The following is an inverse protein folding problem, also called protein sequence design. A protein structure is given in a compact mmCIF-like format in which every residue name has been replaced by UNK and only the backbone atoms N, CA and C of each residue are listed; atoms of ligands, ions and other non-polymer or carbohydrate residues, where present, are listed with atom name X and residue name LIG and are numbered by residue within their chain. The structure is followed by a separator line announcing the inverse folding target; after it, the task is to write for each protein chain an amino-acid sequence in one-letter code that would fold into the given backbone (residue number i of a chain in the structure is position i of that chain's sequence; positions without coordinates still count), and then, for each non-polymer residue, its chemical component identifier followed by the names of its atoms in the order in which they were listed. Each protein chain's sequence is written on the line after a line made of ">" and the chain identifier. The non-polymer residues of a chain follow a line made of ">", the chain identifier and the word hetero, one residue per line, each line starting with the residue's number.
data_IF_731574265457
#
_entry.id   IF_731574265457
#
_cell.length_a   1.000
_cell.length_b   1.000
_cell.length_c   1.000
_cell.angle_alpha   90.00
_cell.angle_beta   90.00
_cell.angle_gamma   90.00
#
_symmetry.space_group_name_H-M   'P 1'
#
loop_
_entity.id
_entity.type
_entity.pdbx_description
1 polymer ?
#
# COMPACT_ATOMS: atom_id res chain seq x y z
N UNK A 1 26.08 -0.41 13.95
CA UNK A 1 25.03 -0.59 14.25
C UNK A 1 24.80 -0.11 12.56
N UNK A 2 25.16 -1.32 11.49
CA UNK A 2 24.69 -0.72 10.34
C UNK A 2 22.94 -0.47 9.88
N UNK A 3 23.16 0.36 9.04
CA UNK A 3 21.60 1.10 8.73
C UNK A 3 21.37 -0.15 7.96
N UNK A 4 21.78 -1.05 7.53
CA UNK A 4 21.12 -2.00 6.96
C UNK A 4 20.36 -3.04 6.99
N UNK A 5 19.63 -2.67 8.41
CA UNK A 5 18.32 -3.60 8.72
C UNK A 5 16.60 -2.91 8.64
N UNK A 6 16.53 -2.19 8.22
CA UNK A 6 15.22 -1.58 8.27
C UNK A 6 14.47 -2.16 7.09
N UNK A 7 14.91 -2.26 6.13
CA UNK A 7 14.69 -3.03 4.98
C UNK A 7 13.54 -2.18 3.94
N UNK A 8 14.14 -0.75 4.09
CA UNK A 8 13.46 0.04 3.30
C UNK A 8 13.34 0.53 1.71
N UNK A 9 12.57 0.70 0.88
CA UNK A 9 13.08 0.76 -0.54
C UNK A 9 12.69 2.26 -0.68
N UNK A 10 12.27 2.60 -1.67
CA UNK A 10 11.97 4.08 -2.51
C UNK A 10 10.57 4.07 -2.59
N UNK A 11 9.52 2.93 -2.63
CA UNK A 11 8.11 3.29 -1.83
C UNK A 11 7.96 3.70 -0.77
N UNK A 12 8.48 3.18 0.17
CA UNK A 12 8.37 3.53 2.02
C UNK A 12 8.71 4.99 1.94
N UNK A 13 9.90 5.45 1.47
CA UNK A 13 10.11 6.72 1.43
C UNK A 13 9.14 7.81 0.32
N UNK A 14 8.86 7.32 -0.07
CA UNK A 14 7.87 8.35 -1.11
C UNK A 14 6.55 8.22 -0.01
N UNK A 15 6.08 6.75 0.92
CA UNK A 15 4.83 7.14 1.73
C UNK A 15 5.14 7.91 3.09
N UNK A 16 6.36 7.73 3.22
CA UNK A 16 6.82 8.21 4.56
C UNK A 16 6.78 9.69 5.22
N UNK A 17 6.03 10.54 4.03
CA UNK A 17 6.42 11.87 4.34
C UNK A 17 4.76 12.23 4.05
N UNK A 18 4.50 13.71 4.84
CA UNK A 18 2.74 14.02 4.58
C UNK A 18 3.41 15.16 4.34
N UNK A 19 2.78 14.87 2.56
CA UNK A 19 2.89 16.19 1.76
C UNK A 19 1.92 16.65 0.71
N UNK A 20 1.60 17.60 0.05
CA UNK A 20 0.92 17.73 -1.28
C UNK A 20 0.87 16.99 -2.02
N UNK A 21 -0.08 16.01 -2.50
CA UNK A 21 -0.01 15.11 -3.59
C UNK A 21 -0.55 15.09 -4.84
N UNK A 22 0.07 15.09 -5.72
CA UNK A 22 -0.62 14.72 -7.23
C UNK A 22 -0.54 13.38 -7.29
N UNK A 23 -1.96 13.38 -7.75
CA UNK A 23 -2.46 11.84 -8.10
C UNK A 23 -2.11 11.25 -9.35
N UNK A 24 -1.94 12.50 -10.50
CA UNK A 24 -1.13 11.90 -12.05
C UNK A 24 0.35 11.92 -12.12
N UNK A 25 0.86 12.45 -11.51
CA UNK A 25 2.61 12.28 -11.57
C UNK A 25 2.69 11.39 -10.50
N UNK A 26 2.20 11.44 -9.16
CA UNK A 26 2.94 10.29 -8.49
C UNK A 26 2.45 8.75 -9.10
N UNK A 27 0.85 8.56 -9.66
CA UNK A 27 0.72 7.41 -10.53
C UNK A 27 1.84 6.86 -11.42
N UNK A 28 2.09 8.03 -12.15
CA UNK A 28 3.15 7.97 -13.15
C UNK A 28 4.61 7.39 -12.32
N UNK A 29 4.80 8.14 -11.66
CA UNK A 29 6.13 7.14 -10.84
C UNK A 29 6.01 6.32 -9.97
N UNK A 30 4.60 6.17 -9.36
CA UNK A 30 4.67 4.73 -8.94
C UNK A 30 5.07 3.66 -9.29
N UNK A 31 4.08 3.59 -10.86
CA UNK A 31 4.68 2.40 -11.94
C UNK A 31 5.61 2.82 -12.51
N UNK A 32 6.31 3.92 -12.54
CA UNK A 32 8.19 3.86 -13.32
C UNK A 32 8.91 3.10 -12.03
N UNK A 33 8.54 3.23 -10.47
CA UNK A 33 9.48 2.65 -9.65
C UNK A 33 9.54 1.30 -9.37
N UNK A 34 7.98 0.97 -10.06
CA UNK A 34 7.61 -0.71 -9.94
C UNK A 34 8.45 -1.07 -10.93
N UNK A 35 8.27 -0.89 -12.09
CA UNK A 35 8.95 -1.28 -13.18
C UNK A 35 9.78 -1.13 -13.27
N UNK A 36 11.03 -0.62 -12.47
CA UNK A 36 12.21 -0.35 -12.09
C UNK A 36 12.86 -0.98 -11.05
N UNK A 37 12.23 -2.47 -10.51
CA UNK A 37 11.90 -3.20 -9.47
C UNK A 37 12.12 -2.81 -7.88
N UNK A 38 11.15 -1.80 -7.55
CA UNK A 38 11.09 -1.84 -6.35
C UNK A 38 9.88 -2.47 -5.88
N UNK A 39 10.41 -3.35 -4.56
CA UNK A 39 9.84 -4.32 -4.13
C UNK A 39 8.33 -4.15 -3.26
N UNK A 40 6.77 -4.14 -3.84
CA UNK A 40 5.93 -3.44 -2.92
C UNK A 40 5.63 -4.52 -1.99
N UNK A 41 6.13 -5.49 -1.50
CA UNK A 41 6.32 -6.55 -0.55
C UNK A 41 7.01 -6.42 0.48
N UNK A 42 8.13 -5.72 0.11
CA UNK A 42 9.41 -5.46 1.21
C UNK A 42 8.63 -5.27 2.49
N UNK A 43 9.26 -6.11 3.40
CA UNK A 43 8.63 -5.72 4.97
C UNK A 43 9.91 -5.39 5.63
N UNK A 44 9.74 -4.14 6.19
CA UNK A 44 10.29 -3.24 7.08
C UNK A 44 9.90 -3.82 8.45
N UNK A 45 10.94 -3.94 9.31
CA UNK A 45 10.60 -4.28 10.54
C UNK A 45 9.87 -2.90 11.05
N UNK A 46 10.12 -2.25 10.83
CA UNK A 46 9.52 -0.51 11.53
C UNK A 46 8.61 0.11 10.77
N UNK A 47 8.39 -0.20 9.24
CA UNK A 47 7.59 0.71 8.91
C UNK A 47 6.36 -0.58 8.19
N UNK A 48 6.30 -1.80 8.31
CA UNK A 48 6.04 -2.75 7.55
C UNK A 48 5.59 -3.26 6.20
N UNK A 49 5.17 -2.93 5.38
CA UNK A 49 5.18 -3.02 4.17
C UNK A 49 5.14 -1.34 3.39
N UNK A 50 5.21 -1.22 1.86
CA UNK A 50 4.87 -0.27 1.23
C UNK A 50 3.79 0.45 2.03
N UNK A 51 3.00 -0.26 1.56
CA UNK A 51 1.50 -0.57 1.05
C UNK A 51 0.74 0.30 2.79
N UNK A 52 1.49 -0.63 4.08
CA UNK A 52 1.08 0.02 5.19
C UNK A 52 1.31 1.55 5.35
N UNK A 53 2.38 2.12 4.95
CA UNK A 53 2.39 3.14 4.82
C UNK A 53 1.77 4.52 4.14
N UNK A 54 1.09 3.96 2.65
CA UNK A 54 0.01 4.39 1.98
C UNK A 54 -1.11 4.65 3.08
N UNK A 55 -1.99 3.58 3.83
CA UNK A 55 -2.93 3.30 4.43
C UNK A 55 -3.19 4.11 5.93
N UNK A 56 -1.57 4.54 5.82
CA UNK A 56 -1.74 4.85 7.46
C UNK A 56 -1.31 6.76 7.01
N UNK A 57 -1.31 7.39 6.18
CA UNK A 57 -1.31 8.38 5.42
C UNK A 57 -2.17 9.60 5.82
N UNK A 58 -2.77 9.73 6.84
CA UNK A 58 -4.28 10.32 6.90
C UNK A 58 -4.08 11.75 5.88
N UNK A 59 -2.49 12.29 5.26
CA UNK A 59 -2.88 13.16 4.78
C UNK A 59 -3.51 13.00 2.61
N UNK A 60 -3.96 11.30 3.00
CA UNK A 60 -3.88 11.38 1.33
C UNK A 60 -4.96 11.67 1.16
N UNK A 61 -5.35 12.04 0.39
CA UNK A 61 -7.10 12.65 -0.62
C UNK A 61 -7.05 10.90 -1.09
N UNK A 62 -8.90 11.05 -1.18
CA UNK A 62 -9.77 9.80 -1.80
C UNK A 62 -8.82 9.71 -3.13
N UNK A 63 -8.67 10.35 -4.18
CA UNK A 63 -8.23 10.63 -5.18
C UNK A 63 -7.23 10.09 -5.51
N UNK A 64 -5.81 10.43 -4.35
CA UNK A 64 -4.95 9.99 -4.50
C UNK A 64 -4.35 8.37 -4.41
N UNK A 65 -5.35 7.92 -2.96
CA UNK A 65 -5.39 6.34 -2.93
C UNK A 65 -5.71 5.45 -3.95
N UNK A 66 -6.89 6.29 -4.40
CA UNK A 66 -7.14 5.68 -6.02
C UNK A 66 -6.43 5.32 -7.12
N UNK A 67 -5.74 6.51 -6.94
CA UNK A 67 -4.98 6.38 -8.39
C UNK A 67 -3.31 5.39 -7.80
N UNK A 68 -2.61 5.50 -6.57
CA UNK A 68 -2.05 4.94 -6.17
C UNK A 68 -2.20 3.46 -6.24
N UNK A 69 -3.69 2.88 -5.71
CA UNK A 69 -3.94 1.55 -5.42
C UNK A 69 -3.82 1.29 -7.23
N UNK A 70 -4.84 1.98 -7.97
CA UNK A 70 -4.78 1.34 -9.74
C UNK A 70 -3.08 1.19 -9.99
N UNK A 71 -1.96 2.10 -9.74
CA UNK A 71 -0.74 2.00 -10.49
C UNK A 71 0.24 0.73 -9.72
N UNK A 72 -0.10 0.67 -8.64
CA UNK A 72 0.14 -0.83 -7.89
C UNK A 72 -0.21 -2.25 -8.66
N UNK A 73 -1.53 -1.80 -8.55
CA UNK A 73 -2.30 -3.04 -9.25
C UNK A 73 -2.03 -3.51 -10.47
N UNK A 74 -1.75 -2.55 -10.95
CA UNK A 74 -1.03 -2.72 -12.73
C UNK A 74 0.24 -3.02 -12.94
N UNK A 75 0.37 -2.59 -11.92
CA UNK A 75 2.35 -2.61 -12.23
C UNK A 75 2.75 -4.07 -11.37
N UNK A 76 2.12 -4.07 -10.42
CA UNK A 76 2.78 -5.40 -9.17
C UNK A 76 1.64 -5.89 -8.50
N UNK A 77 1.89 -7.07 -7.66
CA UNK A 77 1.11 -7.70 -7.44
C UNK A 77 1.32 -7.18 -5.65
N UNK A 78 0.50 -6.57 -5.30
CA UNK A 78 0.61 -6.03 -3.36
C UNK A 78 0.05 -7.28 -2.87
N UNK A 79 0.30 -7.22 -1.28
CA UNK A 79 0.31 -8.56 -0.74
C UNK A 79 -1.09 -7.86 0.57
N UNK A 80 -2.02 -8.13 0.29
CA UNK A 80 -3.55 -7.26 0.69
C UNK A 80 -3.68 -7.98 2.17
N UNK A 81 -3.41 -9.48 2.16
CA UNK A 81 -3.50 -10.37 3.57
C UNK A 81 -2.49 -9.94 4.59
N UNK A 82 -1.15 -9.07 4.21
CA UNK A 82 -0.40 -9.31 5.27
C UNK A 82 -0.54 -7.73 6.19
N UNK A 83 -0.58 -8.51 7.58
CA UNK A 83 -0.59 -7.66 8.69
C UNK A 83 -0.38 -6.16 8.72
N UNK A 84 -0.70 -5.26 9.20
CA UNK A 84 -0.76 -3.60 8.35
C UNK A 84 0.24 -3.86 9.85
N UNK A 85 -0.26 -4.18 11.23
CA UNK A 85 0.91 -3.58 12.26
C UNK A 85 0.46 -5.14 13.47
N UNK A 86 0.83 -5.19 14.31
CA UNK A 86 0.65 -6.08 15.29
C UNK A 86 -0.13 -6.15 16.42
N UNK A 87 -0.60 -4.69 16.22
CA UNK A 87 -1.80 -4.32 17.35
C UNK A 87 -3.12 -4.18 17.09
N UNK A 88 -2.93 -3.94 15.58
CA UNK A 88 -4.28 -3.92 14.20
C UNK A 88 -4.54 -5.56 13.86
N UNK A 89 -5.84 -5.55 14.01
CA UNK A 89 -6.20 -6.89 14.16
C UNK A 89 -6.93 -6.89 12.60
N UNK A 90 -6.48 -6.37 11.37
CA UNK A 90 -6.31 -6.35 10.17
C UNK A 90 -5.48 -6.32 9.24
N UNK A 91 -5.35 -6.39 8.36
CA UNK A 91 -4.37 -6.96 7.13
C UNK A 91 -4.67 -5.74 6.05
N UNK A 92 -3.84 -5.26 5.26
CA UNK A 92 -3.67 -4.25 4.39
C UNK A 92 -4.54 -4.09 3.31
N UNK A 93 -5.83 -5.03 3.46
CA UNK A 93 -7.00 -5.02 2.25
C UNK A 93 -7.60 -4.78 2.86
N UNK A 94 -8.54 -5.25 4.11
CA UNK A 94 -9.42 -4.47 4.68
C UNK A 94 -9.20 -2.84 5.45
N UNK A 95 -7.71 -2.82 5.60
CA UNK A 95 -7.73 -1.46 5.86
C UNK A 95 -7.89 -0.27 4.65
N UNK A 96 -7.74 -0.90 3.26
CA UNK A 96 -8.41 0.01 2.24
C UNK A 96 -9.50 -0.46 2.44
N UNK A 97 -9.98 -1.55 2.08
CA UNK A 97 -11.97 -1.75 1.58
C UNK A 97 -12.42 -0.82 2.77
N UNK A 98 -12.03 -0.40 4.06
CA UNK A 98 -12.79 0.13 5.57
C UNK A 98 -12.44 1.64 5.56
N UNK A 99 -11.11 1.83 4.79
CA UNK A 99 -10.49 3.50 5.23
C UNK A 99 -11.72 4.37 4.28
N UNK A 100 -11.66 5.65 4.93
CA UNK A 100 -12.17 6.71 4.86
C UNK A 100 -14.24 6.31 4.25
N UNK A 101 -14.57 5.40 5.17
CA UNK A 101 -16.04 4.79 5.00
C UNK A 101 -16.27 3.82 3.88
N UNK A 102 -15.18 3.32 3.24
CA UNK A 102 -15.26 2.07 2.76
C UNK A 102 -15.12 2.45 1.28
N UNK A 103 -14.84 3.95 0.56
CA UNK A 103 -14.85 4.39 -0.41
C UNK A 103 -14.17 3.29 -1.79
N UNK A 104 -12.95 2.58 -1.25
CA UNK A 104 -12.56 2.19 -2.11
C UNK A 104 -13.07 0.34 -2.03
N UNK A 105 -14.02 0.09 -1.23
CA UNK A 105 -14.54 -1.17 -0.96
C UNK A 105 -14.21 -2.34 -2.45
N UNK A 106 -15.23 -1.39 -3.51
CA UNK A 106 -15.51 -3.00 -4.38
C UNK A 106 -14.65 -3.13 -5.16
N UNK A 107 -13.35 -1.98 -5.28
CA UNK A 107 -11.67 -2.12 -6.39
C UNK A 107 -11.34 -3.07 -5.22
N UNK A 108 -11.25 -2.96 -3.80
CA UNK A 108 -10.22 -3.89 -3.23
C UNK A 108 -10.61 -5.14 -2.92
N UNK A 109 -12.06 -5.43 -3.01
CA UNK A 109 -12.29 -6.48 -2.71
C UNK A 109 -12.41 -7.48 -4.53
N UNK A 110 -12.96 -6.60 -5.55
CA UNK A 110 -12.71 -7.21 -6.90
C UNK A 110 -11.28 -7.19 -7.60
N UNK A 111 -10.15 -6.68 -6.83
CA UNK A 111 -8.89 -7.32 -6.82
C UNK A 111 -8.38 -8.41 -6.57
N UNK A 112 -8.91 -8.38 -4.61
CA UNK A 112 -8.84 -9.42 -3.71
C UNK A 112 -9.20 -10.72 -4.63
N UNK A 113 -10.77 -10.99 -4.62
CA UNK A 113 -11.10 -11.86 -5.54
C UNK A 113 -10.44 -12.36 -7.12
N UNK A 114 -10.07 -11.46 -7.72
CA UNK A 114 -9.16 -11.40 -9.09
C UNK A 114 -7.66 -11.85 -8.82
N UNK A 115 -7.41 -11.58 -7.67
CA UNK A 115 -5.91 -12.03 -7.51
C UNK A 115 -5.60 -13.39 -6.45
N UNK A 116 -7.08 -13.96 -6.39
CA UNK A 116 -7.28 -15.11 -5.20
C UNK A 116 -6.50 -15.00 -3.64
N UNK A 117 -6.92 -13.43 -3.08
CA UNK A 117 -6.27 -13.13 -1.92
C UNK A 117 -7.70 -12.80 -0.87
N UNK A 118 -7.59 -14.25 -0.14
CA UNK A 118 -8.67 -14.02 1.19
C UNK A 118 -8.67 -12.76 1.86
N UNK A 119 -8.73 -11.67 1.72
CA UNK A 119 -8.93 -10.48 3.26
C UNK A 119 -9.99 -10.60 3.75
N UNK A 120 -11.30 -11.25 4.03
CA UNK A 120 -11.61 -11.75 5.01
C UNK A 120 -11.42 -12.83 6.49
N UNK A 121 -10.64 -13.49 6.23
CA UNK A 121 -9.69 -14.17 7.10
C UNK A 121 -8.62 -13.42 7.42
N UNK A 122 -8.47 -13.10 9.10
CA UNK A 122 -7.44 -12.92 9.82
C UNK A 122 -6.72 -13.77 10.51
N UNK A 123 -5.10 -14.05 9.67
CA UNK A 123 -4.77 -15.56 10.36
C UNK A 123 -3.59 -15.09 11.57
#
# INVERSE_FOLDING_TARGET
>A
MSADGDRINVLHALWGRARDRDPEAEAALIARLLDGGADINLRSPRFGLPLTMLVTDISASREYMRAAFAAVTAHSRPDLTAHVDRRRQANVGQYLAENMFGFMHDEVYAYAAASGQDIDVIS
#
